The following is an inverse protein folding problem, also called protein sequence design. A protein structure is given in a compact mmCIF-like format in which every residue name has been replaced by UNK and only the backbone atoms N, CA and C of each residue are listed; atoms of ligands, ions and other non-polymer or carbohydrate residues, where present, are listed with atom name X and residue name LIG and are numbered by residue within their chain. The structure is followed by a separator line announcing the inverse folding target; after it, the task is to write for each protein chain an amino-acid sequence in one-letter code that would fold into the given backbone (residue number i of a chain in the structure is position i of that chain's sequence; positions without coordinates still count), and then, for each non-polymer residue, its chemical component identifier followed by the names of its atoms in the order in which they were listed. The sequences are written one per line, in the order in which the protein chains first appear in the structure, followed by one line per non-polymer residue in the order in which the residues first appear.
data_IF_681955838362
#
_entry.id   IF_681955838362
#
_cell.length_a   1.000
_cell.length_b   1.000
_cell.length_c   1.000
_cell.angle_alpha   90.00
_cell.angle_beta   90.00
_cell.angle_gamma   90.00
#
_symmetry.space_group_name_H-M   'P 1'
#
loop_
_entity.id
_entity.type
_entity.pdbx_description
1 polymer ?
#
# COMPACT_ATOMS: atom_id res chain seq x y z
N UNK A 1 -12.83 11.43 -6.79
CA UNK A 1 -13.94 11.73 -6.64
C UNK A 1 -13.70 12.85 -5.48
N UNK A 2 -14.52 14.03 -5.64
CA UNK A 2 -14.39 15.48 -4.92
C UNK A 2 -15.80 15.55 -4.75
N UNK A 3 -15.96 16.06 -3.28
CA UNK A 3 -17.06 16.52 -2.94
C UNK A 3 -16.88 17.14 -0.93
N UNK A 4 -17.88 16.86 -0.43
CA UNK A 4 -18.12 17.16 1.00
C UNK A 4 -18.22 15.82 2.30
N UNK A 5 -17.58 15.86 2.67
CA UNK A 5 -17.44 14.76 3.90
C UNK A 5 -18.53 14.60 4.94
N UNK A 6 -19.56 13.61 4.71
CA UNK A 6 -20.46 13.22 5.49
C UNK A 6 -19.78 12.87 6.86
N UNK A 7 -19.12 12.04 6.80
CA UNK A 7 -18.42 10.74 7.65
C UNK A 7 -17.28 10.44 7.90
N UNK A 8 -16.38 10.60 9.09
CA UNK A 8 -15.15 10.26 8.95
C UNK A 8 -15.10 8.68 10.38
N UNK A 9 -15.42 7.52 10.18
CA UNK A 9 -15.89 6.72 11.18
C UNK A 9 -14.38 6.39 11.87
N UNK A 10 -13.27 6.29 11.21
CA UNK A 10 -11.93 5.88 11.48
C UNK A 10 -11.27 7.01 13.08
N UNK A 11 -10.79 6.15 13.73
CA UNK A 11 -9.95 6.78 15.05
C UNK A 11 -8.75 6.20 14.42
N UNK A 12 -7.50 7.41 15.29
CA UNK A 12 -6.08 7.62 14.97
C UNK A 12 -6.15 5.94 15.47
N UNK A 13 -4.99 5.55 15.40
CA UNK A 13 -3.88 4.31 16.12
C UNK A 13 -5.39 3.01 15.67
N UNK A 14 -6.69 2.65 15.12
CA UNK A 14 -7.15 1.89 14.82
C UNK A 14 -6.92 0.80 14.09
N UNK A 15 -6.77 -0.28 14.23
CA UNK A 15 -6.72 -1.43 12.99
C UNK A 15 -7.62 -1.66 12.33
N UNK A 16 -7.15 -1.22 11.38
CA UNK A 16 -8.52 -1.45 10.01
C UNK A 16 -8.22 -2.96 9.13
N UNK A 17 -9.29 -3.41 8.87
CA UNK A 17 -9.03 -4.25 7.44
C UNK A 17 -9.13 -4.01 6.26
N UNK A 18 -8.77 -4.65 5.52
CA UNK A 18 -9.01 -4.17 3.84
C UNK A 18 -10.68 -4.25 3.78
N UNK A 19 -11.32 -3.02 2.89
CA UNK A 19 -12.51 -2.57 2.87
C UNK A 19 -13.22 -1.90 3.83
N UNK A 20 -12.74 -2.14 5.08
CA UNK A 20 -12.90 -1.37 5.84
C UNK A 20 -13.36 0.61 5.64
N UNK A 21 -14.85 1.15 5.96
CA UNK A 21 -14.77 2.72 5.65
C UNK A 21 -13.73 3.39 6.70
N UNK A 22 -13.08 4.67 5.45
CA UNK A 22 -12.28 5.44 6.10
C UNK A 22 -12.94 6.68 6.13
N UNK A 23 -14.23 6.78 5.04
CA UNK A 23 -15.04 8.14 5.36
C UNK A 23 -15.86 8.16 4.14
N UNK A 24 -16.68 8.77 4.21
CA UNK A 24 -17.90 8.87 3.47
C UNK A 24 -18.02 10.57 2.57
N UNK A 25 -18.14 10.21 1.50
CA UNK A 25 -18.61 12.00 0.95
C UNK A 25 -19.96 11.79 0.61
N UNK A 26 -20.44 12.88 0.46
CA UNK A 26 -22.30 13.21 0.08
C UNK A 26 -22.35 12.81 -0.77
N UNK A 27 -23.21 11.23 -1.25
CA UNK A 27 -23.72 10.64 -2.33
C UNK A 27 -24.61 11.30 -3.13
N UNK A 28 -25.44 12.19 -2.84
CA UNK A 28 -26.61 12.62 -3.07
C UNK A 28 -26.56 13.56 -4.58
N UNK A 29 -25.29 14.03 -4.58
CA UNK A 29 -24.82 14.86 -5.99
C UNK A 29 -24.51 13.90 -7.22
N UNK A 30 -23.86 13.03 -6.61
CA UNK A 30 -23.43 11.42 -7.59
C UNK A 30 -24.73 10.85 -7.76
N UNK A 31 -25.66 10.50 -7.06
CA UNK A 31 -27.28 10.02 -6.99
C UNK A 31 -27.54 10.58 -7.97
N UNK A 32 -28.34 11.84 -8.22
CA UNK A 32 -28.96 12.58 -9.02
C UNK A 32 -28.25 12.48 -10.03
N UNK A 33 -26.75 12.29 -10.50
CA UNK A 33 -25.93 12.44 -11.70
C UNK A 33 -26.69 10.57 -12.78
N UNK A 34 -26.68 9.44 -11.46
CA UNK A 34 -26.53 8.29 -12.22
C UNK A 34 -27.90 8.43 -12.54
N UNK A 35 -29.41 9.21 -11.58
CA UNK A 35 -30.51 8.94 -12.14
C UNK A 35 -30.83 10.05 -13.22
N UNK A 36 -30.04 10.87 -13.50
CA UNK A 36 -30.25 11.49 -14.74
C UNK A 36 -29.97 11.01 -16.28
N UNK A 37 -28.37 10.48 -15.71
CA UNK A 37 -28.01 9.10 -17.14
C UNK A 37 -29.24 8.24 -17.43
N UNK A 38 -29.48 7.73 -16.40
CA UNK A 38 -30.18 6.51 -16.47
C UNK A 38 -31.99 6.90 -16.88
N UNK A 39 -32.34 8.04 -17.01
CA UNK A 39 -33.54 8.52 -17.70
C UNK A 39 -33.07 8.58 -18.98
N UNK A 40 -32.08 9.40 -19.43
CA UNK A 40 -31.69 9.41 -20.60
C UNK A 40 -31.59 8.55 -21.69
N UNK A 41 -30.54 7.49 -21.23
CA UNK A 41 -30.31 6.32 -21.63
C UNK A 41 -31.66 5.38 -21.49
N UNK A 42 -32.30 5.32 -20.98
CA UNK A 42 -34.01 4.69 -21.30
C UNK A 42 -35.03 5.52 -22.33
N UNK A 43 -34.91 6.67 -22.46
CA UNK A 43 -35.33 7.75 -23.66
C UNK A 43 -34.38 7.15 -25.21
N UNK A 44 -33.01 7.12 -24.90
CA UNK A 44 -32.42 6.26 -26.39
C UNK A 44 -32.39 5.21 -26.45
N UNK A 45 -32.87 4.27 -25.67
CA UNK A 45 -33.20 2.93 -25.79
C UNK A 45 -34.53 2.74 -26.53
N UNK A 46 -35.75 3.61 -26.05
CA UNK A 46 -36.50 3.91 -26.61
C UNK A 46 -36.32 4.09 -27.98
N UNK A 47 -35.82 5.13 -27.75
CA UNK A 47 -36.08 5.87 -29.92
C UNK A 47 -35.24 5.05 -30.41
N UNK A 48 -34.38 4.37 -30.13
CA UNK A 48 -33.43 3.10 -30.78
C UNK A 48 -34.38 2.07 -31.13
N UNK A 49 -35.39 1.48 -30.32
CA UNK A 49 -35.83 0.78 -30.76
C UNK A 49 -36.99 1.03 -31.82
N UNK A 50 -37.86 2.23 -31.59
CA UNK A 50 -38.38 2.85 -32.53
C UNK A 50 -37.94 3.08 -34.13
N UNK A 51 -36.65 3.64 -34.31
CA UNK A 51 -35.79 3.70 -35.33
C UNK A 51 -36.04 2.39 -36.09
N UNK A 52 -35.31 0.72 -35.13
CA UNK A 52 -35.18 -0.32 -35.58
C UNK A 52 -36.35 -0.76 -35.98
N UNK A 53 -37.93 -0.68 -35.78
CA UNK A 53 -39.14 -1.14 -36.17
C UNK A 53 -39.49 -0.05 -37.15
N UNK A 54 -38.91 0.93 -37.29
CA UNK A 54 -39.21 1.75 -38.44
C UNK A 54 -38.62 1.12 -39.25
N UNK A 55 -37.47 0.86 -39.46
CA UNK A 55 -36.64 0.39 -40.43
C UNK A 55 -36.92 -1.17 -41.70
N UNK A 56 -37.17 -1.80 -39.97
CA UNK A 56 -37.93 -3.18 -40.58
C UNK A 56 -39.47 -2.71 -41.60
N UNK A 57 -39.84 -1.65 -41.20
CA UNK A 57 -41.20 -1.27 -42.25
C UNK A 57 -40.76 -0.47 -43.10
N UNK A 58 -39.30 -0.20 -43.64
CA UNK A 58 -38.80 0.38 -44.48
C UNK A 58 -38.77 2.04 -45.23
N UNK A 59 -39.33 2.24 -43.32
CA UNK A 59 -39.78 3.77 -43.33
C UNK A 59 -38.85 4.72 -43.23
N UNK A 60 -37.30 4.43 -42.35
CA UNK A 60 -36.17 4.78 -41.78
C UNK A 60 -35.29 4.42 -42.53
N UNK A 61 -34.45 5.69 -42.37
CA UNK A 61 -32.81 5.16 -43.22
C UNK A 61 -31.95 4.23 -41.74
N UNK A 62 -31.01 3.36 -42.32
CA UNK A 62 -29.89 2.63 -41.85
C UNK A 62 -29.07 3.82 -40.92
N UNK A 63 -28.90 5.03 -41.60
CA UNK A 63 -28.09 6.11 -40.50
C UNK A 63 -28.52 6.58 -39.46
N UNK A 64 -30.10 6.79 -39.27
CA UNK A 64 -31.14 6.76 -38.00
C UNK A 64 -30.63 5.65 -36.78
N UNK A 65 -30.72 4.55 -37.40
CA UNK A 65 -30.04 3.28 -36.30
C UNK A 65 -29.04 3.33 -35.63
N UNK A 66 -27.87 3.70 -36.77
CA UNK A 66 -26.83 3.53 -36.38
C UNK A 66 -26.26 5.05 -35.33
N UNK A 67 -27.02 6.10 -35.68
CA UNK A 67 -26.96 7.35 -34.66
C UNK A 67 -27.53 6.64 -33.28
N UNK A 68 -28.75 6.24 -33.41
CA UNK A 68 -29.51 6.37 -32.06
C UNK A 68 -28.22 4.86 -30.81
N UNK A 69 -27.84 4.30 -32.03
CA UNK A 69 -26.78 2.89 -31.66
C UNK A 69 -25.68 3.68 -30.81
N UNK A 70 -25.60 4.80 -31.21
CA UNK A 70 -24.05 5.44 -30.66
C UNK A 70 -24.55 6.06 -29.69
N UNK A 71 -25.72 7.01 -29.68
CA UNK A 71 -26.22 7.90 -28.50
C UNK A 71 -26.29 6.80 -27.62
N UNK A 72 -26.90 5.56 -27.35
CA UNK A 72 -27.28 4.56 -26.69
C UNK A 72 -25.65 4.22 -25.90
N UNK A 73 -24.66 3.72 -26.74
CA UNK A 73 -23.47 2.83 -26.39
C UNK A 73 -22.62 4.60 -25.33
N UNK A 74 -23.01 5.43 -25.90
CA UNK A 74 -22.27 6.76 -25.26
C UNK A 74 -22.79 7.26 -24.23
N UNK A 75 -24.32 7.06 -23.58
CA UNK A 75 -24.92 7.42 -22.61
C UNK A 75 -24.77 6.16 -21.62
N UNK A 76 -24.35 4.83 -22.16
CA UNK A 76 -24.38 3.99 -21.16
C UNK A 76 -22.61 3.87 -20.56
N UNK A 77 -21.83 4.57 -21.59
CA UNK A 77 -20.56 4.55 -21.01
C UNK A 77 -20.21 6.04 -19.93
N UNK A 78 -21.14 7.26 -19.95
CA UNK A 78 -21.47 7.96 -19.14
C UNK A 78 -22.16 7.54 -17.50
N UNK A 79 -23.30 6.75 -17.83
CA UNK A 79 -23.97 5.85 -16.86
C UNK A 79 -22.48 4.88 -15.50
N UNK A 80 -22.08 4.32 -16.65
CA UNK A 80 -20.90 3.59 -16.24
C UNK A 80 -20.09 4.32 -15.39
N UNK A 81 -19.52 5.33 -16.15
CA UNK A 81 -18.89 6.30 -15.28
C UNK A 81 -19.38 7.21 -13.85
N UNK A 82 -20.65 7.39 -13.88
CA UNK A 82 -21.50 8.13 -12.81
C UNK A 82 -21.29 7.27 -11.49
N UNK A 83 -21.83 5.68 -12.15
CA UNK A 83 -21.86 4.58 -11.19
C UNK A 83 -21.01 4.44 -10.50
N UNK A 84 -19.26 4.64 -11.15
CA UNK A 84 -18.08 4.59 -10.62
C UNK A 84 -17.56 5.59 -9.76
N UNK A 85 -18.20 6.34 -9.94
CA UNK A 85 -18.12 8.01 -9.18
C UNK A 85 -19.05 7.83 -8.07
N UNK A 86 -19.80 7.26 -7.71
CA UNK A 86 -21.17 7.63 -6.85
C UNK A 86 -20.58 6.24 -5.82
N UNK A 87 -20.06 4.86 -6.26
CA UNK A 87 -19.71 3.65 -5.34
C UNK A 87 -18.21 4.43 -4.83
N UNK A 88 -17.44 4.90 -5.40
CA UNK A 88 -15.80 6.05 -4.67
C UNK A 88 -16.47 6.93 -3.95
N UNK A 89 -17.76 7.31 -3.61
CA UNK A 89 -17.69 8.00 -2.42
C UNK A 89 -17.65 7.68 -0.73
N UNK A 90 -17.82 6.37 -1.11
CA UNK A 90 -17.10 5.67 0.26
C UNK A 90 -15.75 4.81 -0.06
N UNK A 91 -14.70 5.97 0.50
CA UNK A 91 -13.45 5.36 0.81
C UNK A 91 -13.41 4.47 1.36
N UNK A 92 -12.72 3.64 1.31
CA UNK A 92 -12.22 1.87 1.88
C UNK A 92 -10.88 2.15 2.42
N UNK A 93 -10.53 1.19 2.74
CA UNK A 93 -9.13 0.72 3.38
C UNK A 93 -8.85 -0.11 1.91
N UNK A 94 -7.51 -0.19 1.57
CA UNK A 94 -7.00 -0.59 0.55
C UNK A 94 -5.93 -2.26 0.84
N UNK A 95 -5.98 -1.93 2.21
CA UNK A 95 -5.36 -3.37 2.85
C UNK A 95 -5.63 -3.10 3.98
N UNK A 96 -5.17 -4.45 5.41
CA UNK A 96 -5.27 -4.68 6.00
C UNK A 96 -3.67 -3.19 7.07
N UNK A 97 -4.17 -2.64 8.19
CA UNK A 97 -3.33 -1.81 8.48
C UNK A 97 -3.66 -0.95 9.59
N UNK A 98 -3.10 -0.34 9.74
CA UNK A 98 -3.72 1.59 11.10
C UNK A 98 -3.45 2.64 9.99
N UNK A 99 -4.94 3.38 10.33
CA UNK A 99 -4.45 4.84 10.16
C UNK A 99 -3.54 5.82 11.78
N UNK A 100 -2.71 6.24 11.47
CA UNK A 100 -1.76 7.31 11.88
C UNK A 100 -2.45 8.29 12.35
N UNK A 101 -3.00 9.01 11.49
CA UNK A 101 -3.40 9.91 11.65
C UNK A 101 -4.82 10.66 10.60
N UNK A 102 -5.29 11.09 11.61
CA UNK A 102 -6.95 11.81 10.52
C UNK A 102 -6.96 13.29 10.88
N UNK A 103 -7.02 14.34 9.76
CA UNK A 103 -7.19 15.57 9.73
C UNK A 103 -8.51 16.19 9.55
N UNK A 104 -9.09 15.01 9.01
CA UNK A 104 -10.25 14.99 7.93
C UNK A 104 -11.47 15.24 8.62
N UNK A 105 -12.41 16.16 8.69
CA UNK A 105 -13.77 15.81 9.47
C UNK A 105 -14.75 16.17 8.80
N UNK A 106 -15.82 15.36 9.41
CA UNK A 106 -17.10 15.79 8.46
C UNK A 106 -17.40 17.08 8.53
N UNK A 107 -17.52 17.27 7.80
CA UNK A 107 -17.97 19.31 6.87
C UNK A 107 -16.88 19.50 5.77
N UNK A 108 -16.03 19.03 5.96
CA UNK A 108 -14.63 19.53 4.97
C UNK A 108 -14.89 18.80 3.64
N UNK A 109 -14.36 19.67 2.42
CA UNK A 109 -14.51 19.38 1.19
C UNK A 109 -12.79 18.31 0.95
N UNK A 110 -13.11 17.37 -0.03
CA UNK A 110 -11.91 16.85 -0.53
C UNK A 110 -11.99 16.88 -2.08
N UNK A 111 -10.83 17.48 -2.20
CA UNK A 111 -10.36 17.90 -3.91
C UNK A 111 -9.11 16.83 -4.48
N UNK A 112 -9.55 16.74 -5.63
CA UNK A 112 -8.67 15.75 -6.46
C UNK A 112 -6.94 16.26 -6.27
N UNK A 113 -6.62 17.17 -5.81
CA UNK A 113 -5.01 17.68 -6.01
C UNK A 113 -5.51 18.13 -4.52
N UNK A 114 -4.47 17.33 -3.80
CA UNK A 114 -4.47 17.03 -2.19
C UNK A 114 -3.26 18.23 -2.20
N UNK A 115 -3.01 19.29 -1.83
CA UNK A 115 -2.48 20.33 -1.13
C UNK A 115 -1.82 19.67 -0.04
N UNK A 116 -2.11 18.76 0.70
CA UNK A 116 -2.31 18.43 2.14
C UNK A 116 -2.89 17.26 2.09
N UNK A 117 -1.90 16.16 3.01
CA UNK A 117 -2.64 14.35 3.18
C UNK A 117 -3.24 14.95 4.11
N UNK A 118 -4.81 14.45 4.11
CA UNK A 118 -6.02 14.37 5.14
C UNK A 118 -5.91 13.00 5.92
N UNK A 119 -5.16 12.43 5.62
CA UNK A 119 -4.80 10.65 6.49
C UNK A 119 -3.74 10.38 5.94
N UNK A 120 -2.99 9.38 7.33
CA UNK A 120 -1.64 8.62 6.63
C UNK A 120 -2.43 7.32 6.87
N UNK A 121 -2.37 6.38 5.76
CA UNK A 121 -2.57 5.16 6.11
C UNK A 121 -1.60 3.91 6.23
N UNK A 122 -1.33 3.05 6.88
CA UNK A 122 -0.24 2.27 6.80
C UNK A 122 -0.22 1.13 6.72
N UNK A 123 -0.24 0.36 5.91
CA UNK A 123 -0.34 -1.19 5.23
C UNK A 123 0.93 -1.97 6.18
N UNK A 124 0.03 -2.79 7.16
CA UNK A 124 0.93 -3.83 7.66
C UNK A 124 1.29 -4.99 7.00
N UNK A 125 2.61 -5.17 6.47
CA UNK A 125 2.87 -5.98 5.30
C UNK A 125 3.97 -6.41 6.97
N UNK A 126 3.21 -7.74 7.24
CA UNK A 126 3.93 -8.22 8.57
C UNK A 126 5.06 -9.47 8.23
N UNK A 127 5.16 -9.88 6.64
CA UNK A 127 6.06 -10.43 7.01
C UNK A 127 7.36 -9.64 6.43
N UNK A 128 7.43 -8.40 6.05
CA UNK A 128 8.81 -7.40 5.64
C UNK A 128 9.13 -7.06 6.70
N UNK A 129 10.32 -7.33 6.74
CA UNK A 129 11.39 -6.30 7.87
C UNK A 129 12.32 -5.44 6.74
N UNK A 130 12.83 -4.54 6.92
CA UNK A 130 13.98 -3.41 6.65
C UNK A 130 14.69 -3.30 7.11
N UNK A 131 16.14 -3.89 6.68
CA UNK A 131 17.55 -4.13 7.34
C UNK A 131 18.60 -3.18 6.56
N UNK A 132 19.34 -2.88 7.66
CA UNK A 132 20.55 -1.90 7.33
C UNK A 132 21.79 -2.18 7.27
N UNK A 133 22.33 -2.42 6.44
CA UNK A 133 24.28 -3.10 5.90
C UNK A 133 24.89 -2.20 5.57
N UNK A 134 26.28 -2.48 5.80
CA UNK A 134 27.05 -1.37 5.30
C UNK A 134 27.48 -2.03 3.80
N UNK A 135 27.74 -0.87 3.06
CA UNK A 135 28.43 -1.05 1.76
C UNK A 135 29.07 -1.85 1.16
N UNK A 136 30.14 -2.06 1.63
CA UNK A 136 31.02 -3.17 1.88
C UNK A 136 30.44 -4.58 1.76
N UNK A 137 29.19 -5.00 2.07
CA UNK A 137 28.81 -6.15 2.34
C UNK A 137 27.35 -6.15 1.22
N UNK A 138 27.34 -5.36 0.45
CA UNK A 138 26.64 -5.66 -0.75
C UNK A 138 26.96 -6.12 -1.65
N UNK A 139 28.09 -6.64 -1.93
CA UNK A 139 29.05 -7.28 -3.10
C UNK A 139 28.38 -8.32 -3.34
N UNK A 140 27.94 -9.09 -1.56
CA UNK A 140 28.41 -10.89 -1.35
C UNK A 140 26.24 -10.84 -1.27
N UNK A 141 25.57 -9.59 -1.20
CA UNK A 141 24.12 -10.09 -1.42
C UNK A 141 23.63 -10.35 -2.69
N UNK A 142 22.73 -11.68 -2.24
CA UNK A 142 21.53 -12.31 -3.40
C UNK A 142 20.41 -12.44 -2.75
N UNK A 143 19.27 -11.74 -3.64
CA UNK A 143 18.37 -12.44 -3.50
C UNK A 143 18.04 -13.78 -3.16
N UNK A 144 16.87 -14.28 -2.36
CA UNK A 144 16.95 -15.76 -1.62
C UNK A 144 17.98 -15.97 -0.78
N UNK A 145 19.40 -15.32 -0.50
CA UNK A 145 19.97 -15.56 0.88
C UNK A 145 19.12 -15.64 2.01
N UNK A 146 19.07 -17.02 2.72
CA UNK A 146 18.80 -17.29 3.97
C UNK A 146 19.41 -16.19 5.15
N UNK A 147 18.55 -15.65 6.04
CA UNK A 147 18.95 -14.61 7.17
C UNK A 147 17.90 -15.09 8.42
N UNK A 148 18.66 -14.53 9.67
CA UNK A 148 17.85 -14.82 10.63
C UNK A 148 17.98 -13.21 11.26
N UNK A 149 16.61 -12.50 11.68
CA UNK A 149 16.29 -11.77 12.29
C UNK A 149 15.69 -12.28 14.29
N UNK A 150 16.29 -11.34 15.13
CA UNK A 150 15.67 -11.31 16.15
C UNK A 150 15.04 -9.84 16.32
N UNK A 151 14.04 -9.67 17.23
CA UNK A 151 13.51 -8.46 17.89
C UNK A 151 13.56 -8.08 19.11
N UNK A 152 13.71 -6.79 19.89
CA UNK A 152 14.13 -6.49 21.23
C UNK A 152 13.09 -6.80 21.96
N UNK A 153 12.09 -6.37 21.21
CA UNK A 153 10.73 -6.69 22.09
C UNK A 153 10.11 -8.18 22.07
N UNK A 154 10.60 -9.09 21.55
CA UNK A 154 10.53 -10.82 22.03
C UNK A 154 12.31 -11.16 22.15
N UNK A 155 12.49 -11.25 23.57
CA UNK A 155 13.75 -11.51 23.86
C UNK A 155 13.95 -13.14 23.57
N UNK A 156 15.33 -13.57 23.37
CA UNK A 156 15.11 -14.79 22.92
C UNK A 156 14.73 -15.69 22.06
N UNK A 157 13.87 -15.04 21.00
CA UNK A 157 13.25 -15.03 19.70
C UNK A 157 13.77 -14.78 18.94
N UNK A 158 14.31 -15.99 17.85
CA UNK A 158 14.85 -15.97 16.52
C UNK A 158 13.85 -16.50 15.46
N UNK A 159 13.94 -15.33 14.60
CA UNK A 159 12.75 -15.67 13.27
C UNK A 159 13.90 -15.99 12.11
N UNK A 160 13.47 -16.65 11.49
CA UNK A 160 14.05 -16.94 9.90
C UNK A 160 13.54 -16.10 8.54
N UNK A 161 14.33 -15.99 8.21
CA UNK A 161 13.86 -14.65 6.93
C UNK A 161 14.82 -15.23 5.99
N UNK A 162 14.37 -14.22 4.47
CA UNK A 162 14.62 -14.70 3.14
C UNK A 162 15.03 -13.32 3.26
N UNK A 163 16.13 -13.20 1.93
CA UNK A 163 16.35 -11.50 1.29
C UNK A 163 15.67 -11.85 -0.05
N UNK A 164 14.53 -10.46 0.26
CA UNK A 164 13.74 -10.24 -1.50
C UNK A 164 14.67 -9.60 -2.49
N UNK A 165 15.06 -8.41 -1.71
CA UNK A 165 15.74 -7.11 -2.69
C UNK A 165 16.71 -6.15 -1.66
N UNK A 166 17.77 -5.83 -2.24
CA UNK A 166 18.58 -4.88 -1.93
C UNK A 166 18.49 -3.02 -2.42
N UNK A 167 17.87 -2.15 -1.88
CA UNK A 167 18.37 -1.03 -2.80
C UNK A 167 19.68 -0.65 -2.77
N UNK A 168 19.72 -0.17 -3.85
CA UNK A 168 20.97 0.03 -4.58
C UNK A 168 21.63 1.35 -3.87
N UNK A 169 20.48 1.87 -3.76
CA UNK A 169 20.72 3.55 -3.24
C UNK A 169 20.45 3.73 -1.95
N UNK A 170 20.79 4.54 -1.49
CA UNK A 170 20.81 5.01 0.03
C UNK A 170 19.95 6.30 -0.21
N UNK A 171 19.17 7.03 0.54
CA UNK A 171 18.83 8.32 1.11
C UNK A 171 19.88 10.08 0.41
N UNK A 172 20.90 9.41 0.86
CA UNK A 172 21.98 10.70 0.46
C UNK A 172 22.66 10.60 -1.17
N UNK A 173 22.54 9.40 -1.68
CA UNK A 173 22.74 8.60 -3.03
C UNK A 173 21.38 9.23 -4.39
N UNK A 174 20.50 10.13 -3.62
CA UNK A 174 19.33 10.50 -4.74
C UNK A 174 19.56 11.95 -5.04
N UNK A 175 19.74 12.17 -6.36
CA UNK A 175 20.10 13.19 -6.39
C UNK A 175 18.38 13.82 -6.70
N UNK A 176 17.92 14.55 -6.01
CA UNK A 176 16.87 14.45 -5.89
C UNK A 176 16.80 16.46 -6.61
N UNK A 177 15.36 16.25 -7.90
CA UNK A 177 15.51 17.42 -8.77
C UNK A 177 14.87 18.86 -7.85
N UNK A 178 15.95 19.21 -7.21
CA UNK A 178 16.10 20.60 -6.65
C UNK A 178 16.14 22.00 -7.81
N UNK A 179 16.71 21.65 -8.51
CA UNK A 179 17.28 22.99 -9.52
C UNK A 179 18.91 23.63 -8.95
N UNK A 180 19.34 23.06 -7.95
CA UNK A 180 20.71 23.41 -7.24
C UNK A 180 21.83 22.46 -7.52
N UNK A 181 22.85 22.79 -7.81
CA UNK A 181 24.10 21.83 -7.99
C UNK A 181 24.38 20.61 -6.56
N UNK A 182 24.30 19.74 -7.27
CA UNK A 182 24.72 18.78 -5.82
C UNK A 182 25.93 19.18 -5.23
N UNK A 183 25.65 19.42 -3.93
CA UNK A 183 27.41 19.79 -3.39
C UNK A 183 27.97 18.20 -2.42
N UNK A 184 29.62 18.65 -3.04
CA UNK A 184 30.11 17.03 -2.95
C UNK A 184 29.24 16.60 -1.10
N UNK A 185 29.46 15.21 -0.84
CA UNK A 185 29.41 15.00 0.76
C UNK A 185 30.42 15.24 0.87
N UNK A 186 30.35 16.09 2.18
CA UNK A 186 31.36 16.51 2.99
C UNK A 186 32.30 14.99 3.74
N UNK A 187 33.30 15.48 4.11
CA UNK A 187 34.05 14.15 4.64
C UNK A 187 33.94 13.69 5.97
N UNK A 188 32.77 14.21 6.41
CA UNK A 188 32.58 13.49 7.82
C UNK A 188 30.58 13.26 7.75
N UNK A 189 30.67 12.58 6.83
CA UNK A 189 29.29 12.07 6.73
C UNK A 189 29.52 10.82 7.10
N UNK A 190 28.75 10.53 8.04
CA UNK A 190 29.00 8.56 8.57
C UNK A 190 28.56 7.80 7.64
N UNK A 191 29.21 6.68 7.16
CA UNK A 191 29.05 5.70 6.28
C UNK A 191 27.08 5.36 6.28
N UNK A 192 26.73 5.35 5.22
CA UNK A 192 25.11 5.64 5.41
C UNK A 192 25.11 4.07 5.14
N UNK A 193 23.91 3.34 5.79
CA UNK A 193 23.62 1.71 5.26
C UNK A 193 22.62 1.63 4.61
N UNK A 194 22.81 0.52 3.86
CA UNK A 194 21.95 0.47 2.46
C UNK A 194 20.69 -0.81 2.84
N UNK A 195 19.43 -0.36 2.49
CA UNK A 195 18.46 -0.64 2.96
C UNK A 195 18.08 -2.13 2.23
N UNK A 196 18.04 -3.17 2.88
CA UNK A 196 17.63 -4.14 2.24
C UNK A 196 16.37 -4.79 3.02
N UNK A 197 15.43 -5.74 2.05
CA UNK A 197 13.98 -5.94 2.39
C UNK A 197 14.46 -7.64 2.39
N UNK A 198 13.72 -8.35 3.86
CA UNK A 198 13.82 -9.06 3.85
C UNK A 198 12.36 -9.84 4.37
N UNK A 199 11.87 -10.64 3.73
CA UNK A 199 10.99 -11.76 3.92
C UNK A 199 10.70 -12.54 5.08
N UNK A 200 9.92 -12.52 6.23
CA UNK A 200 9.96 -13.72 7.78
C UNK A 200 9.41 -15.13 7.01
N UNK A 201 10.34 -15.79 6.81
CA UNK A 201 9.77 -17.19 6.40
C UNK A 201 8.20 -17.54 7.04
N UNK A 202 7.26 -17.89 6.62
CA UNK A 202 5.81 -18.38 7.46
C UNK A 202 5.99 -19.30 8.50
N UNK A 203 6.40 -19.37 9.57
CA UNK A 203 6.92 -20.04 10.64
C UNK A 203 7.20 -19.17 12.46
N UNK A 204 6.74 -20.46 13.34
CA UNK A 204 7.29 -19.65 14.38
C UNK A 204 8.35 -19.50 14.58
N UNK A 205 9.20 -18.70 15.75
CA UNK A 205 10.34 -18.19 15.88
C UNK A 205 11.18 -19.75 16.97
N UNK A 206 12.26 -19.98 16.23
CA UNK A 206 12.83 -20.40 17.11
C UNK A 206 13.21 -20.10 18.38
N UNK A 207 12.08 -20.22 19.39
CA UNK A 207 12.49 -19.79 20.77
C UNK A 207 12.20 -21.33 21.75
N UNK A 208 12.62 -21.39 22.22
CA UNK A 208 12.37 -23.04 23.08
C UNK A 208 11.58 -23.41 24.10
N UNK A 209 10.53 -22.28 23.76
CA UNK A 209 9.46 -22.11 24.85
C UNK A 209 8.36 -21.60 24.32
N UNK A 210 7.99 -21.29 23.51
CA UNK A 210 6.73 -21.16 22.93
C UNK A 210 6.73 -20.50 21.68
N UNK A 211 5.58 -20.95 20.70
CA UNK A 211 5.68 -20.36 19.11
C UNK A 211 5.01 -19.09 19.54
N UNK A 212 5.89 -18.51 18.87
CA UNK A 212 5.19 -16.49 19.30
C UNK A 212 4.83 -16.36 17.74
N UNK A 213 3.76 -15.67 17.50
CA UNK A 213 3.13 -15.38 16.59
C UNK A 213 3.57 -13.89 15.86
N UNK A 214 4.34 -13.86 14.91
CA UNK A 214 4.99 -12.62 14.10
C UNK A 214 4.00 -11.33 13.98
N UNK A 215 2.62 -11.87 14.02
CA UNK A 215 1.43 -10.67 13.98
C UNK A 215 1.53 -9.35 15.43
N UNK A 216 2.46 -10.35 16.88
CA UNK A 216 2.63 -9.60 17.96
C UNK A 216 3.61 -8.61 17.95
N UNK A 217 4.38 -8.75 16.95
CA UNK A 217 5.25 -7.43 16.64
C UNK A 217 4.99 -6.26 16.11
N UNK A 218 4.68 -5.20 16.97
CA UNK A 218 4.45 -4.05 16.40
C UNK A 218 5.09 -3.51 15.43
N UNK A 219 4.80 -2.66 14.00
CA UNK A 219 5.25 -1.85 13.03
C UNK A 219 6.55 -1.20 13.92
N UNK A 220 7.56 -1.19 13.52
CA UNK A 220 8.33 -0.34 14.06
C UNK A 220 9.47 -0.51 15.04
N UNK A 221 9.30 -1.89 15.12
CA UNK A 221 10.08 -2.81 16.48
C UNK A 221 11.48 -2.69 15.56
N UNK A 222 12.63 -2.90 16.32
CA UNK A 222 13.94 -2.42 16.09
C UNK A 222 14.57 -4.18 16.39
N UNK A 223 15.49 -4.44 15.76
CA UNK A 223 16.15 -5.66 16.03
C UNK A 223 17.17 -6.02 15.55
N UNK A 224 18.13 -7.03 15.48
CA UNK A 224 19.35 -7.18 14.93
C UNK A 224 18.80 -8.31 14.13
N UNK A 225 19.83 -8.64 12.54
CA UNK A 225 19.80 -9.26 12.06
C UNK A 225 20.87 -10.21 11.45
N UNK A 226 21.23 -11.48 10.56
CA UNK A 226 22.18 -11.54 10.13
C UNK A 226 21.92 -12.47 8.46
N UNK A 227 22.67 -12.09 7.37
CA UNK A 227 22.47 -12.83 6.13
C UNK A 227 23.10 -13.57 6.08
N UNK A 228 23.04 -15.11 5.95
CA UNK A 228 23.96 -15.87 5.62
C UNK A 228 24.36 -15.82 4.05
N UNK A 229 25.99 -15.49 3.76
CA UNK A 229 26.58 -15.54 2.12
C UNK A 229 27.12 -16.99 2.03
N UNK A 230 26.98 -17.61 0.85
CA UNK A 230 27.79 -18.49 0.24
C UNK A 230 29.12 -18.02 0.78
N UNK A 231 29.69 -17.25 0.43
CA UNK A 231 30.99 -17.15 0.69
C UNK A 231 32.02 -17.18 1.54
N UNK A 232 31.57 -17.29 3.54
CA UNK A 232 31.80 -17.72 4.40
C UNK A 232 31.00 -18.78 5.99
N UNK A 233 30.67 -20.04 4.44
CA UNK A 233 30.36 -20.99 5.11
C UNK A 233 30.45 -21.05 6.84
N UNK A 234 31.90 -21.01 7.01
CA UNK A 234 32.59 -21.25 8.30
C UNK A 234 32.47 -20.71 9.07
N UNK A 235 31.90 -19.18 9.17
CA UNK A 235 31.96 -17.94 10.31
C UNK A 235 29.73 -18.19 10.61
N UNK A 236 29.59 -19.32 9.75
CA UNK A 236 27.84 -19.32 10.00
C UNK A 236 27.33 -19.72 11.66
N UNK A 237 28.28 -20.53 11.65
CA UNK A 237 27.93 -21.04 12.97
C UNK A 237 28.25 -20.15 14.10
N UNK A 238 29.46 -19.38 13.87
CA UNK A 238 30.06 -18.68 14.83
C UNK A 238 28.61 -17.45 15.08
N UNK A 239 28.18 -16.72 13.68
CA UNK A 239 27.44 -15.67 13.34
C UNK A 239 26.21 -16.16 14.54
N UNK A 240 25.34 -17.02 14.11
CA UNK A 240 24.45 -17.91 14.69
C UNK A 240 24.27 -17.63 16.07
N UNK A 241 25.24 -18.12 16.60
CA UNK A 241 25.29 -18.21 18.18
C UNK A 241 25.87 -16.56 18.37
N UNK A 242 26.13 -15.92 18.24
CA UNK A 242 26.28 -14.22 17.98
C UNK A 242 24.99 -13.60 18.48
N UNK A 243 23.97 -13.70 17.34
CA UNK A 243 22.71 -13.58 17.20
C UNK A 243 22.12 -13.92 18.28
N UNK A 244 22.13 -15.40 19.12
CA UNK A 244 21.23 -16.22 19.89
C UNK A 244 21.53 -15.15 20.97
N UNK A 245 22.96 -15.41 21.19
CA UNK A 245 23.43 -14.36 22.50
C UNK A 245 22.69 -13.26 22.64
N UNK A 246 23.22 -12.09 21.51
CA UNK A 246 22.30 -11.14 21.25
C UNK A 246 21.09 -10.96 21.58
N UNK A 247 19.59 -12.05 21.23
CA UNK A 247 18.56 -12.05 21.57
C UNK A 247 18.39 -12.27 23.25
N UNK A 248 19.14 -13.87 23.44
CA UNK A 248 18.91 -13.40 25.22
C UNK A 248 19.51 -12.31 25.65
N UNK A 249 20.98 -11.36 25.55
CA UNK A 249 20.85 -10.27 26.36
C UNK A 249 19.97 -9.20 26.47
N UNK A 250 18.82 -9.28 25.60
CA UNK A 250 17.74 -8.41 25.32
C UNK A 250 16.83 -8.93 26.78
N UNK A 251 16.68 -10.17 26.99
CA UNK A 251 16.56 -10.14 28.72
C UNK A 251 16.83 -9.68 29.65
N UNK A 252 17.95 -9.11 29.28
CA UNK A 252 19.04 -8.06 30.83
C UNK A 252 19.39 -6.91 30.38
N UNK A 253 19.51 -6.30 29.48
CA UNK A 253 19.46 -4.96 28.60
C UNK A 253 18.24 -4.45 27.76
N UNK A 254 16.93 -3.94 28.64
CA UNK A 254 16.13 -3.80 27.74
C UNK A 254 16.24 -2.53 27.06
N UNK A 255 17.01 -2.01 27.09
CA UNK A 255 17.34 -0.67 26.77
C UNK A 255 18.01 -0.74 24.81
#
# INVERSE_FOLDING_TARGET
VSGKVVEVPVKPLSPLKEGDVLFRIDPRPFQNQVDSLDAQLNLATINLQRAKELLRKNVAAQIDVDRYTAEVEKLTANLDQAQYDLEHTVVRAPATGYVLGVTLKPGQRVANLPLRSWMTFVHTDLNKISMGIHQNQLRHLRPGMSAEVTFKILPGAVFNARVIMGAPITPGGQLAPSGNVPSAPGAQTLPQLYGIVLELDEGFAESGLTPIDIASVPGGAVGAGAVYTDSARATHIIRKVMLRMQAWLNYLMPY
#
